data_IF_344568270576
#
_entry.id   IF_344568270576
#
_cell.length_a   1.000
_cell.length_b   1.000
_cell.length_c   1.000
_cell.angle_alpha   90.00
_cell.angle_beta   90.00
_cell.angle_gamma   90.00
#
_symmetry.space_group_name_H-M   'P 1'
#
loop_
_entity.id
_entity.type
_entity.pdbx_description
1 polymer ?
#
# COMPACT_ATOMS: atom_id res chain seq x y z
N UNK A 1 14.94 -17.07 -7.76
CA UNK A 1 14.73 -15.59 -7.80
C UNK A 1 13.53 -14.65 -7.17
N UNK A 2 14.26 -14.00 -6.51
CA UNK A 2 12.60 -12.88 -5.15
C UNK A 2 11.66 -12.80 -6.66
N UNK A 3 10.50 -12.68 -5.96
CA UNK A 3 9.63 -11.74 -6.89
C UNK A 3 9.64 -10.43 -6.19
N UNK A 4 9.42 -9.44 -7.18
CA UNK A 4 9.45 -7.96 -6.58
C UNK A 4 7.96 -7.96 -6.07
N UNK A 5 8.33 -7.29 -4.56
CA UNK A 5 6.42 -7.40 -4.36
C UNK A 5 6.83 -5.78 -3.98
N UNK A 6 5.40 -4.87 -4.12
CA UNK A 6 5.43 -3.35 -3.87
C UNK A 6 3.89 -3.69 -2.84
N UNK A 7 4.10 -2.94 -1.89
CA UNK A 7 3.35 -2.51 -0.51
C UNK A 7 3.38 -1.14 -0.35
N UNK A 8 1.86 -0.76 -0.17
CA UNK A 8 1.28 0.84 0.07
C UNK A 8 0.82 0.31 1.62
N UNK A 9 1.06 1.75 2.04
CA UNK A 9 1.31 1.69 3.32
C UNK A 9 0.63 3.45 3.36
N UNK A 10 -0.29 3.55 3.96
CA UNK A 10 -1.47 4.96 3.82
C UNK A 10 -1.33 5.56 5.36
N UNK A 11 -0.98 6.90 5.51
CA UNK A 11 -1.05 7.43 6.75
C UNK A 11 -2.20 7.79 7.75
N UNK A 12 -3.31 8.40 6.81
CA UNK A 12 -4.78 8.81 6.76
C UNK A 12 -5.92 8.49 6.23
N UNK A 13 -7.40 8.00 6.42
CA UNK A 13 -8.15 7.96 5.24
C UNK A 13 -8.06 6.37 5.07
N UNK A 14 -8.96 6.15 3.81
CA UNK A 14 -9.34 5.04 3.19
C UNK A 14 -9.01 4.59 1.63
N UNK A 15 -8.87 4.17 0.82
CA UNK A 15 -8.59 4.04 -0.01
C UNK A 15 -9.49 4.28 -1.01
N UNK A 16 -10.56 3.93 -0.79
CA UNK A 16 -11.75 5.16 -1.01
C UNK A 16 -11.86 6.45 -1.44
N UNK A 17 -11.16 7.33 -0.73
CA UNK A 17 -10.85 8.61 -0.72
C UNK A 17 -11.58 9.37 -2.27
N UNK A 18 -11.39 8.65 -3.14
CA UNK A 18 -11.56 9.49 -4.25
C UNK A 18 -10.76 10.26 -5.20
N UNK A 19 -9.75 10.01 -4.49
CA UNK A 19 -8.49 11.18 -4.34
C UNK A 19 -6.97 10.48 -4.47
N UNK A 20 -6.32 11.12 -3.44
CA UNK A 20 -5.06 10.70 -3.57
C UNK A 20 -4.21 9.00 -3.25
N UNK A 21 -4.77 8.95 -2.52
CA UNK A 21 -4.55 6.73 -1.86
C UNK A 21 -5.69 6.07 -3.19
N UNK A 22 -6.59 6.08 -3.55
CA UNK A 22 -7.34 5.73 -4.67
C UNK A 22 -6.37 5.57 -6.03
N UNK A 23 -6.12 7.11 -6.24
CA UNK A 23 -4.87 6.74 -7.83
C UNK A 23 -3.89 6.63 -7.69
N UNK A 24 -3.10 6.57 -6.14
CA UNK A 24 -1.74 5.50 -6.23
C UNK A 24 -2.37 4.32 -6.05
N UNK A 25 -2.93 3.74 -5.61
CA UNK A 25 -3.43 2.46 -5.56
C UNK A 25 -3.79 1.74 -6.49
N UNK A 26 -4.75 2.22 -7.02
CA UNK A 26 -4.61 1.97 -9.18
C UNK A 26 -3.65 1.68 -10.13
N UNK A 27 -2.44 2.96 -9.81
CA UNK A 27 -1.36 2.57 -10.05
C UNK A 27 -0.42 1.19 -9.54
N UNK A 28 -0.29 0.67 -8.38
CA UNK A 28 0.04 0.05 -7.99
C UNK A 28 0.10 -1.28 -8.76
N UNK A 29 -1.73 -1.76 -8.54
CA UNK A 29 -2.75 -2.81 -9.15
C UNK A 29 -1.74 -2.77 -10.81
N UNK A 30 -1.52 -1.56 -11.38
CA UNK A 30 -1.55 -1.62 -13.01
C UNK A 30 -0.01 -1.84 -13.08
N UNK A 31 0.68 -1.68 -12.15
CA UNK A 31 2.26 -2.07 -12.03
C UNK A 31 2.30 -3.47 -11.83
N UNK A 32 1.31 -4.52 -10.61
CA UNK A 32 1.28 -5.78 -10.14
C UNK A 32 0.82 -6.69 -11.55
N UNK A 33 -0.39 -6.01 -12.35
CA UNK A 33 -0.33 -6.58 -13.47
C UNK A 33 0.82 -6.40 -14.77
N UNK A 34 1.17 -5.14 -14.98
CA UNK A 34 1.69 -5.41 -16.01
C UNK A 34 3.14 -5.65 -16.17
N UNK A 35 3.78 -6.04 -14.78
CA UNK A 35 5.04 -6.47 -14.21
C UNK A 35 5.19 -7.74 -13.66
N UNK A 36 3.91 -8.52 -13.47
CA UNK A 36 3.81 -9.99 -12.09
C UNK A 36 4.07 -9.56 -11.38
N UNK A 37 3.77 -8.72 -10.47
CA UNK A 37 4.59 -8.05 -8.96
C UNK A 37 2.70 -8.52 -7.97
N UNK A 38 3.63 -8.85 -6.84
CA UNK A 38 3.01 -9.00 -5.72
C UNK A 38 2.43 -7.86 -4.93
N UNK A 39 1.37 -6.98 -5.01
CA UNK A 39 0.94 -6.01 -4.42
C UNK A 39 0.07 -6.57 -3.44
N UNK A 40 0.29 -5.29 -1.68
CA UNK A 40 -0.31 -5.47 -0.54
C UNK A 40 -0.48 -4.35 -0.42
N UNK A 41 -1.67 -4.24 0.34
CA UNK A 41 -2.34 -2.31 0.69
C UNK A 41 -2.76 -2.74 2.51
N UNK A 42 -1.64 -1.86 2.89
CA UNK A 42 -2.15 -2.02 4.28
C UNK A 42 -2.53 -0.98 5.07
N UNK A 43 -3.34 -0.99 5.74
CA UNK A 43 -3.67 0.47 6.60
C UNK A 43 -3.49 0.65 8.23
N UNK A 44 -2.30 1.27 8.20
CA UNK A 44 -2.62 1.46 9.73
C UNK A 44 -3.43 1.60 10.84
N UNK A 45 -3.43 0.97 11.82
CA UNK A 45 -4.57 1.15 12.90
C UNK A 45 -4.95 2.51 13.18
N UNK A 46 -3.74 3.15 13.60
CA UNK A 46 -3.91 4.58 14.06
C UNK A 46 -3.15 5.66 13.45
N UNK A 47 -2.70 6.72 13.49
CA UNK A 47 -2.27 7.74 12.76
C UNK A 47 -0.88 8.11 13.31
N UNK A 48 -0.35 7.34 14.38
CA UNK A 48 0.90 7.66 15.03
C UNK A 48 2.01 6.89 14.12
N UNK A 49 3.53 7.23 14.15
CA UNK A 49 4.97 6.78 13.88
C UNK A 49 4.40 5.11 14.50
N UNK A 50 4.05 5.03 15.92
CA UNK A 50 4.53 3.52 16.11
C UNK A 50 3.50 2.88 15.48
N UNK A 51 2.32 3.06 14.92
CA UNK A 51 1.27 2.60 13.93
C UNK A 51 1.84 2.27 12.34
N UNK A 52 1.82 3.35 12.15
CA UNK A 52 2.81 3.45 10.90
C UNK A 52 4.24 2.18 10.05
N UNK A 53 5.17 2.27 11.31
CA UNK A 53 6.29 1.06 11.34
C UNK A 53 5.83 0.25 11.97
N UNK A 54 4.65 -0.41 12.85
CA UNK A 54 4.13 -1.86 12.99
C UNK A 54 3.66 -2.26 11.60
N UNK A 55 2.78 -1.40 10.94
CA UNK A 55 2.39 -2.25 9.57
C UNK A 55 3.53 -1.98 8.31
N UNK A 56 4.45 -0.97 8.32
CA UNK A 56 5.49 -1.17 7.45
C UNK A 56 5.97 -2.48 7.48
N UNK A 57 6.18 -3.05 8.50
CA UNK A 57 6.44 -4.23 9.06
C UNK A 57 6.10 -5.87 9.10
N UNK A 58 5.03 -5.34 8.70
CA UNK A 58 3.54 -6.34 8.37
C UNK A 58 3.63 -6.53 6.86
N UNK A 59 4.30 -5.70 6.44
CA UNK A 59 4.55 -6.19 4.77
C UNK A 59 5.12 -7.54 3.96
#
# INVERSE_FOLDING_TARGET
MGQLKIGMVTDAGTIDDKSFNQGTWEGVLRAGEELGLETKYLKPAGTTEADYMKEIGNL
#
